data_IF_924193257296
#
_entry.id   IF_924193257296
#
_cell.length_a   1.000
_cell.length_b   1.000
_cell.length_c   1.000
_cell.angle_alpha   90.00
_cell.angle_beta   90.00
_cell.angle_gamma   90.00
#
_symmetry.space_group_name_H-M   'P 1'
#
loop_
_entity.id
_entity.type
_entity.pdbx_description
1 polymer ?
#
# COMPACT_ATOMS: atom_id res chain seq x y z
N UNK A 1 1.98 -14.05 8.43
CA UNK A 1 2.07 -13.19 7.25
C UNK A 1 2.58 -11.82 6.47
N UNK A 2 3.61 -12.06 5.52
CA UNK A 2 4.61 -10.83 4.87
C UNK A 2 3.62 -9.94 4.02
N UNK A 3 3.08 -9.32 4.05
CA UNK A 3 2.41 -8.27 2.87
C UNK A 3 3.15 -7.23 2.20
N UNK A 4 3.50 -6.94 1.12
CA UNK A 4 3.96 -6.14 0.69
C UNK A 4 3.00 -5.37 -0.63
N UNK A 5 3.56 -4.00 -0.99
CA UNK A 5 2.12 -3.44 -2.12
C UNK A 5 3.49 -3.73 -2.81
N UNK A 6 2.29 -3.45 -4.15
CA UNK A 6 3.55 -3.82 -5.46
C UNK A 6 2.49 -3.44 -6.40
N UNK A 7 2.29 -1.64 -6.59
CA UNK A 7 1.17 -1.14 -7.60
C UNK A 7 1.88 -1.41 -8.82
N UNK A 8 2.85 -1.51 -9.62
CA UNK A 8 3.42 -1.95 -10.65
C UNK A 8 3.87 -3.36 -11.36
N UNK A 9 3.05 -4.00 -10.29
CA UNK A 9 3.46 -5.74 -10.54
C UNK A 9 2.77 -6.18 -11.81
N UNK A 10 3.67 -7.01 -12.85
CA UNK A 10 3.46 -7.20 -13.94
C UNK A 10 4.25 -8.83 -14.28
N UNK A 11 3.86 -9.86 -14.89
CA UNK A 11 4.26 -11.01 -15.11
C UNK A 11 4.04 -11.92 -13.91
N UNK A 12 5.44 -13.04 -13.82
CA UNK A 12 5.53 -14.16 -12.50
C UNK A 12 6.48 -13.89 -12.25
N UNK A 13 7.09 -12.43 -12.25
CA UNK A 13 8.43 -12.28 -10.87
C UNK A 13 8.67 -10.81 -10.86
N UNK A 14 8.42 -10.25 -9.75
CA UNK A 14 8.67 -8.70 -9.52
C UNK A 14 9.71 -8.62 -8.48
N UNK A 15 10.68 -7.31 -9.00
CA UNK A 15 11.28 -7.12 -8.18
C UNK A 15 10.88 -5.85 -7.28
N UNK A 16 10.67 -6.17 -5.31
CA UNK A 16 10.48 -5.21 -5.05
C UNK A 16 11.27 -4.06 -4.85
N UNK A 17 11.16 -2.71 -4.48
CA UNK A 17 11.84 -1.70 -4.45
C UNK A 17 12.52 -1.77 -3.46
N UNK A 18 13.56 -0.47 -3.33
CA UNK A 18 14.85 -0.35 -2.57
C UNK A 18 14.27 -0.14 -1.14
N UNK A 19 13.12 -0.03 -0.94
CA UNK A 19 12.53 0.20 0.43
C UNK A 19 11.76 -0.84 0.98
N UNK A 20 11.07 -1.74 0.21
CA UNK A 20 10.32 -3.11 0.66
C UNK A 20 11.57 -4.48 0.36
N UNK A 21 12.27 -4.04 -0.10
CA UNK A 21 13.60 -5.19 -0.13
C UNK A 21 14.07 -5.34 1.08
N UNK A 22 14.61 -3.83 1.40
CA UNK A 22 15.12 -3.84 2.65
C UNK A 22 14.64 -3.98 3.66
N UNK A 23 13.38 -3.69 4.08
CA UNK A 23 12.65 -4.38 5.18
C UNK A 23 11.99 -5.40 4.84
N UNK A 24 11.69 -6.44 4.13
CA UNK A 24 12.05 -8.17 3.65
C UNK A 24 13.02 -8.38 4.29
N UNK A 25 14.23 -7.94 3.70
CA UNK A 25 15.54 -8.91 3.93
C UNK A 25 16.41 -8.62 5.20
N UNK A 26 15.84 -7.07 6.03
CA UNK A 26 16.45 -6.78 6.95
C UNK A 26 15.97 -6.69 8.19
N UNK A 27 14.67 -6.20 7.66
CA UNK A 27 13.70 -6.43 9.13
C UNK A 27 12.98 -7.34 9.37
N UNK A 28 12.50 -8.18 8.37
CA UNK A 28 11.73 -9.15 8.49
C UNK A 28 12.19 -10.71 8.33
N UNK A 29 13.85 -10.50 8.34
CA UNK A 29 14.55 -11.27 7.99
C UNK A 29 14.28 -12.43 6.98
N UNK A 30 13.43 -12.12 5.62
CA UNK A 30 12.70 -13.70 5.19
C UNK A 30 14.19 -13.75 3.95
N UNK A 31 13.99 -14.73 3.29
CA UNK A 31 14.91 -15.70 2.48
C UNK A 31 14.72 -16.14 1.27
N UNK A 32 15.29 -16.72 0.38
CA UNK A 32 15.17 -17.35 -0.25
C UNK A 32 13.92 -18.71 -0.10
N UNK A 33 12.75 -19.23 -0.65
CA UNK A 33 11.96 -20.24 -0.59
C UNK A 33 11.01 -19.79 0.24
N UNK A 34 10.67 -18.60 1.41
CA UNK A 34 9.70 -18.03 2.09
C UNK A 34 8.47 -17.79 0.95
N UNK A 35 7.26 -17.98 2.01
CA UNK A 35 5.99 -17.33 1.29
C UNK A 35 5.99 -15.87 1.84
N UNK A 36 5.04 -15.16 0.48
CA UNK A 36 4.89 -14.39 0.75
C UNK A 36 3.55 -13.49 -0.08
N UNK A 37 3.09 -12.34 0.54
CA UNK A 37 1.64 -12.00 0.23
C UNK A 37 2.32 -10.51 -0.77
N UNK A 38 1.61 -10.42 -2.02
CA UNK A 38 1.67 -8.90 -2.40
C UNK A 38 0.43 -8.51 -2.83
N UNK A 39 0.16 -6.84 -2.55
CA UNK A 39 -0.99 -6.45 -3.26
C UNK A 39 -0.93 -5.33 -4.10
N UNK A 40 -1.73 -4.84 -5.47
CA UNK A 40 -1.59 -3.67 -5.98
C UNK A 40 -2.62 -2.56 -5.90
N UNK A 41 -3.00 -2.37 -4.41
CA UNK A 41 -3.63 -1.54 -4.37
C UNK A 41 -5.09 -1.50 -5.59
N UNK A 42 -4.98 -2.08 -6.22
CA UNK A 42 -6.02 -1.95 -7.47
C UNK A 42 -7.18 -3.25 -7.17
N UNK A 43 -6.97 -3.94 -5.95
CA UNK A 43 -7.83 -5.17 -6.07
C UNK A 43 -7.48 -6.36 -6.16
N UNK A 44 -6.47 -6.91 -6.44
CA UNK A 44 -5.77 -7.79 -6.52
C UNK A 44 -4.78 -8.29 -5.63
N UNK A 45 -5.09 -9.69 -5.37
CA UNK A 45 -4.16 -10.13 -3.89
C UNK A 45 -3.12 -11.50 -4.77
N UNK A 46 -1.79 -11.57 -4.64
CA UNK A 46 -1.13 -12.33 -5.20
C UNK A 46 -0.29 -12.94 -4.28
N UNK A 47 -0.04 -13.99 -4.21
CA UNK A 47 1.27 -15.14 -3.87
C UNK A 47 2.04 -15.19 -4.29
N UNK A 48 3.39 -15.57 -3.39
CA UNK A 48 4.55 -15.59 -4.19
C UNK A 48 5.78 -16.19 -2.94
N UNK A 49 6.94 -16.53 -3.47
CA UNK A 49 8.24 -16.98 -3.05
C UNK A 49 9.19 -16.33 -3.57
N UNK A 50 9.81 -16.38 -2.36
CA UNK A 50 10.99 -15.47 -2.73
C UNK A 50 12.34 -16.46 -3.42
N UNK A 51 12.77 -15.55 -4.60
CA UNK A 51 13.36 -16.17 -5.48
C UNK A 51 14.84 -15.91 -5.36
N UNK A 52 14.97 -14.51 -4.80
CA UNK A 52 16.46 -14.19 -4.45
C UNK A 52 16.08 -12.78 -3.68
N UNK A 53 16.80 -13.14 -2.16
CA UNK A 53 16.87 -12.12 -1.12
C UNK A 53 17.71 -11.14 -1.28
N UNK A 54 17.43 -10.08 -2.13
CA UNK A 54 18.58 -9.05 -1.70
C UNK A 54 18.09 -7.32 -1.56
N UNK A 55 19.02 -6.85 -0.73
CA UNK A 55 18.59 -6.49 -0.08
C UNK A 55 18.18 -4.82 -0.57
N UNK A 56 18.68 -4.92 -1.88
CA UNK A 56 18.39 -3.59 -3.00
C UNK A 56 17.03 -4.01 -4.02
N UNK A 57 17.31 -5.57 -4.29
CA UNK A 57 15.89 -5.79 -5.18
C UNK A 57 15.74 -7.20 -5.06
N UNK A 58 14.52 -7.38 -4.15
CA UNK A 58 14.63 -8.83 -3.73
C UNK A 58 13.49 -9.06 -4.81
N UNK A 59 13.64 -10.65 -5.46
CA UNK A 59 13.05 -11.02 -6.53
C UNK A 59 11.94 -11.61 -6.02
N UNK A 60 10.41 -11.82 -6.34
CA UNK A 60 9.42 -12.59 -5.67
C UNK A 60 8.69 -13.33 -7.13
N UNK A 61 8.75 -14.77 -7.09
CA UNK A 61 8.23 -15.39 -7.80
C UNK A 61 6.33 -15.05 -7.58
N UNK A 62 5.59 -15.18 -8.45
CA UNK A 62 4.11 -14.95 -8.20
C UNK A 62 3.99 -16.69 -8.41
N UNK A 63 3.01 -17.16 -7.31
CA UNK A 63 2.76 -18.55 -7.54
C UNK A 63 0.98 -18.27 -7.86
N UNK A 64 -0.20 -17.34 -6.77
CA UNK A 64 -1.42 -17.49 -7.13
C UNK A 64 -1.43 -16.12 -7.42
N UNK A 65 -2.89 -15.75 -7.92
CA UNK A 65 -3.48 -14.20 -8.09
C UNK A 65 -5.09 -14.63 -7.79
N UNK A 66 -5.60 -13.69 -7.37
CA UNK A 66 -6.83 -13.14 -6.96
C UNK A 66 -7.23 -12.07 -7.03
N UNK A 67 -7.97 -12.03 -8.41
CA UNK A 67 -8.45 -10.75 -8.79
C UNK A 67 -9.60 -10.49 -7.98
N UNK A 68 -9.72 -8.78 -8.31
CA UNK A 68 -11.23 -8.41 -7.02
C UNK A 68 -11.49 -8.90 -5.35
N UNK A 69 -10.23 -9.01 -5.01
CA UNK A 69 -10.12 -9.90 -3.37
C UNK A 69 -10.89 -8.96 -2.70
N UNK A 70 -11.53 -9.36 -2.10
CA UNK A 70 -12.77 -8.56 -0.86
C UNK A 70 -13.26 -7.07 -1.68
N UNK A 71 -13.87 -7.44 -3.19
CA UNK A 71 -14.23 -6.29 -3.38
C UNK A 71 -15.93 -6.09 -3.07
N UNK A 72 -16.19 -4.65 -2.68
CA UNK A 72 -17.31 -4.49 -2.64
C UNK A 72 -18.25 -3.99 -3.84
N UNK A 73 -19.37 -4.49 -3.81
CA UNK A 73 -20.43 -3.87 -4.83
C UNK A 73 -20.78 -2.24 -5.29
N UNK A 74 -20.31 -1.39 -4.11
CA UNK A 74 -20.18 -0.03 -4.84
C UNK A 74 -18.48 0.43 -4.36
N UNK A 75 -18.88 2.29 -4.87
CA UNK A 75 -17.21 2.68 -4.83
C UNK A 75 -17.39 3.72 -3.78
N UNK A 76 -16.87 3.48 -2.80
CA UNK A 76 -16.67 4.72 -1.85
C UNK A 76 -15.68 6.18 -1.87
N UNK A 77 -15.84 7.22 -2.33
CA UNK A 77 -15.21 8.18 -2.61
C UNK A 77 -15.52 8.96 -1.17
N UNK A 78 -14.42 10.15 -0.70
CA UNK A 78 -14.48 10.84 0.32
C UNK A 78 -13.73 12.16 -0.26
N UNK A 79 -13.88 12.82 -0.02
CA UNK A 79 -13.67 14.40 -0.47
C UNK A 79 -13.64 15.46 0.59
N UNK A 80 -12.69 15.78 1.04
CA UNK A 80 -12.64 16.84 2.28
C UNK A 80 -11.20 17.77 1.83
N UNK A 81 -11.12 18.79 2.30
CA UNK A 81 -10.16 19.53 2.40
C UNK A 81 -9.17 19.44 3.67
N UNK A 82 -8.11 19.43 3.32
CA UNK A 82 -6.93 19.36 4.60
C UNK A 82 -6.97 20.68 5.65
N UNK A 83 -7.25 19.96 6.60
CA UNK A 83 -6.83 20.88 7.96
C UNK A 83 -5.90 21.40 8.64
N UNK A 84 -5.20 22.15 9.49
CA UNK A 84 -3.75 22.75 9.48
C UNK A 84 -3.11 21.99 10.20
N UNK A 85 -3.43 21.09 11.40
CA UNK A 85 -3.11 20.45 12.17
C UNK A 85 -3.07 19.01 10.72
N UNK A 86 -1.59 18.08 10.35
CA UNK A 86 -1.37 17.10 9.95
C UNK A 86 -1.86 16.04 10.16
N UNK A 87 -1.30 15.81 11.37
CA UNK A 87 -1.82 14.34 11.94
C UNK A 87 -2.95 13.87 12.54
N UNK A 88 -4.16 15.01 12.00
CA UNK A 88 -5.73 14.80 12.21
C UNK A 88 -6.02 14.03 10.52
N UNK A 89 -5.22 15.06 9.94
CA UNK A 89 -5.46 14.16 8.74
C UNK A 89 -4.80 12.99 8.16
N UNK A 90 -3.56 12.76 8.75
CA UNK A 90 -3.01 11.38 8.84
C UNK A 90 -3.79 10.15 9.43
N UNK A 91 -4.23 10.77 11.08
CA UNK A 91 -5.20 10.06 11.18
C UNK A 91 -6.78 9.75 10.59
N UNK A 92 -7.08 10.58 10.20
CA UNK A 92 -8.11 10.18 9.04
C UNK A 92 -8.08 9.54 8.09
N UNK A 93 -6.80 9.49 7.47
CA UNK A 93 -6.72 8.13 6.09
C UNK A 93 -6.63 7.27 6.61
N UNK A 94 -5.70 6.98 7.71
CA UNK A 94 -5.21 5.59 8.11
C UNK A 94 -6.82 5.19 8.63
N UNK A 95 -7.74 5.88 9.40
CA UNK A 95 -9.14 5.27 9.66
C UNK A 95 -9.97 4.81 8.57
N UNK A 96 -10.24 6.01 7.63
CA UNK A 96 -11.13 5.69 6.63
C UNK A 96 -10.29 4.39 5.51
N UNK A 97 -8.72 4.28 5.31
CA UNK A 97 -8.32 2.51 4.65
C UNK A 97 -8.48 1.93 5.28
N UNK A 98 -8.66 1.68 6.68
CA UNK A 98 -9.37 0.90 7.36
C UNK A 98 -10.69 0.22 7.25
N UNK A 99 -11.14 1.64 7.13
CA UNK A 99 -13.07 1.07 6.96
C UNK A 99 -12.94 0.71 5.17
N UNK A 100 -12.03 0.61 4.53
CA UNK A 100 -11.81 0.31 3.01
C UNK A 100 -12.16 1.16 1.97
N UNK A 101 -12.51 2.72 2.31
CA UNK A 101 -12.38 3.30 1.20
C UNK A 101 -11.66 3.10 -0.04
N UNK A 102 -12.87 3.51 -0.75
CA UNK A 102 -11.90 2.86 -2.49
C UNK A 102 -11.42 4.43 -2.84
N UNK A 103 -11.38 5.63 -2.76
CA UNK A 103 -10.42 6.76 -3.29
C UNK A 103 -10.96 8.05 -1.80
N UNK A 104 -10.13 8.55 -2.18
CA UNK A 104 -9.91 9.86 -1.16
C UNK A 104 -9.37 11.06 -1.89
N UNK A 105 -10.06 12.22 -2.54
CA UNK A 105 -9.31 13.38 -3.11
C UNK A 105 -9.40 14.47 -1.86
N UNK A 106 -8.18 15.49 -1.90
CA UNK A 106 -7.79 16.13 -0.84
C UNK A 106 -8.26 17.76 -2.04
N UNK A 107 -9.23 18.27 -0.97
CA UNK A 107 -9.60 19.61 -1.85
C UNK A 107 -8.79 20.89 -1.80
N UNK A 108 -8.63 21.79 -2.61
CA UNK A 108 -7.82 23.20 -2.26
C UNK A 108 -9.12 24.18 -2.22
N UNK A 109 -9.87 24.19 -0.90
CA UNK A 109 -10.57 25.08 -1.29
C UNK A 109 -10.08 26.75 -0.51
N UNK A 110 -11.10 27.80 -1.25
CA UNK A 110 -11.04 28.85 -0.84
C UNK A 110 -10.62 29.64 0.66
N UNK A 111 -11.48 28.88 1.44
CA UNK A 111 -11.28 29.13 3.07
C UNK A 111 -10.29 27.73 3.94
N UNK A 112 -9.50 27.18 2.93
CA UNK A 112 -9.25 26.13 4.05
C UNK A 112 -7.61 26.44 4.17
N UNK A 113 -7.72 25.65 5.67
CA UNK A 113 -6.77 26.32 6.88
C UNK A 113 -4.83 25.88 6.21
N UNK A 114 -5.12 24.65 5.58
CA UNK A 114 -4.00 24.64 4.82
C UNK A 114 -3.99 24.17 3.24
N UNK A 115 -3.09 25.12 2.69
CA UNK A 115 -3.23 25.04 1.03
C UNK A 115 -1.64 24.45 0.68
N UNK A 116 -0.99 23.78 1.25
CA UNK A 116 0.06 23.05 0.63
C UNK A 116 -0.05 21.88 1.49
N UNK A 117 0.03 20.53 1.23
CA UNK A 117 -0.07 19.32 1.59
C UNK A 117 0.95 18.31 0.50
N UNK A 118 2.05 17.29 2.11
CA UNK A 118 2.92 16.25 1.10
C UNK A 118 2.00 15.32 0.54
N UNK A 119 1.86 15.13 -0.57
CA UNK A 119 0.92 13.77 -0.99
C UNK A 119 1.95 12.69 -0.91
N UNK A 120 3.04 12.78 -1.00
CA UNK A 120 4.03 11.26 -0.84
C UNK A 120 4.11 11.21 1.03
N UNK A 121 3.82 11.67 1.91
CA UNK A 121 3.82 11.52 3.38
C UNK A 121 2.64 10.89 3.57
N UNK A 122 1.49 11.13 2.54
CA UNK A 122 0.29 10.89 3.08
C UNK A 122 -0.26 9.62 2.42
N UNK A 123 0.65 9.12 1.26
CA UNK A 123 0.15 7.83 0.41
C UNK A 123 0.76 6.83 1.22
N UNK A 124 1.94 6.85 2.07
CA UNK A 124 2.80 6.06 3.05
C UNK A 124 1.90 6.04 4.21
N UNK A 125 1.08 6.66 4.20
CA UNK A 125 0.24 6.29 5.59
C UNK A 125 -0.94 5.63 5.35
N UNK A 126 -1.62 5.90 4.32
CA UNK A 126 -1.85 5.17 3.73
C UNK A 126 -2.26 3.78 3.29
N UNK A 127 -0.60 3.40 2.69
CA UNK A 127 -0.42 2.02 2.34
C UNK A 127 -0.30 1.18 3.53
N UNK A 128 0.53 2.07 4.53
CA UNK A 128 0.56 1.60 5.77
C UNK A 128 -0.12 0.67 6.50
N UNK A 129 -1.39 1.42 6.51
CA UNK A 129 -2.62 1.36 7.05
C UNK A 129 -3.43 0.06 6.06
N UNK A 130 -3.70 -0.16 5.13
CA UNK A 130 -3.63 -1.03 4.04
C UNK A 130 -3.30 -2.19 4.38
N UNK A 131 -2.24 -2.32 4.55
CA UNK A 131 -0.93 -3.54 5.22
C UNK A 131 -1.45 -3.79 6.37
N UNK A 132 -1.93 -3.04 7.03
CA UNK A 132 -2.61 -3.60 8.87
C UNK A 132 -4.06 -4.38 8.37
N UNK A 133 -4.61 -3.77 7.66
CA UNK A 133 -6.22 -4.09 7.54
C UNK A 133 -6.81 -5.11 6.84
N UNK A 134 -5.84 -5.58 6.30
CA UNK A 134 -6.15 -7.07 5.28
C UNK A 134 -5.96 -8.34 6.27
#
# INVERSE_FOLDING_TARGET
>A
MHLFYTPDIEGDIYTLNADESRHCVRVLRLGAGEAVSLVDGKGTWYEGVIERAEVRGCEIRITDRRELYGRRNFHLHLAVAPTKNIDRIEWMLEKCTEMGIDEITLLHAAHSERKVVKEERLEKVIVAAMKQSL
#
